data_IF_239589047960
#
_entry.id   IF_239589047960
#
_cell.length_a   1.000
_cell.length_b   1.000
_cell.length_c   1.000
_cell.angle_alpha   90.00
_cell.angle_beta   90.00
_cell.angle_gamma   90.00
#
_symmetry.space_group_name_H-M   'P 1'
#
loop_
_entity.id
_entity.type
_entity.pdbx_description
1 polymer ?
#
# COMPACT_ATOMS: atom_id res chain seq x y z
N UNK A 1 -0.30 13.82 -38.02
CA UNK A 1 1.42 13.16 -38.84
C UNK A 1 1.69 13.79 -39.64
N UNK A 2 2.71 14.28 -39.67
CA UNK A 2 3.20 15.42 -41.12
C UNK A 2 3.94 14.76 -42.27
N UNK A 3 3.05 14.24 -43.45
CA UNK A 3 3.76 14.10 -44.66
C UNK A 3 4.23 15.18 -45.59
N UNK A 4 5.91 13.96 -45.98
CA UNK A 4 6.78 14.66 -46.95
C UNK A 4 7.06 14.40 -48.22
N UNK A 5 6.49 15.07 -49.23
CA UNK A 5 6.46 14.85 -50.58
C UNK A 5 7.83 15.40 -51.55
N UNK A 6 8.62 14.82 -51.82
CA UNK A 6 9.89 15.63 -53.03
C UNK A 6 9.81 14.91 -54.21
N UNK A 7 9.89 16.10 -55.14
CA UNK A 7 9.97 16.28 -55.91
C UNK A 7 11.54 16.47 -56.88
N UNK A 8 11.88 15.16 -57.44
CA UNK A 8 13.41 15.36 -57.75
C UNK A 8 13.25 15.22 -59.14
N UNK A 9 14.14 16.06 -60.13
CA UNK A 9 14.33 15.75 -61.14
C UNK A 9 15.42 14.47 -61.75
N UNK A 10 15.50 14.13 -62.61
CA UNK A 10 16.15 13.02 -63.14
C UNK A 10 17.73 13.22 -63.04
N UNK A 11 18.21 12.09 -61.91
CA UNK A 11 19.73 12.06 -62.11
C UNK A 11 20.33 12.88 -60.84
N UNK A 12 19.30 13.34 -59.97
CA UNK A 12 19.29 13.80 -58.72
C UNK A 12 18.66 12.92 -57.39
N UNK A 13 19.39 13.17 -56.21
CA UNK A 13 19.47 12.56 -54.91
C UNK A 13 19.39 13.37 -54.01
N UNK A 14 17.96 13.06 -52.97
CA UNK A 14 18.08 13.52 -51.94
C UNK A 14 19.02 13.01 -50.75
N UNK A 15 19.73 12.91 -49.77
CA UNK A 15 20.16 12.61 -48.99
C UNK A 15 19.18 12.52 -47.63
N UNK A 16 18.76 11.07 -47.24
CA UNK A 16 18.03 10.75 -45.80
C UNK A 16 18.56 11.56 -44.97
N UNK A 17 19.95 12.08 -44.37
CA UNK A 17 20.18 13.07 -43.57
C UNK A 17 19.60 14.66 -43.57
N UNK A 18 19.21 15.05 -44.93
CA UNK A 18 18.82 16.14 -45.24
C UNK A 18 17.22 16.16 -45.23
N UNK A 19 16.68 15.13 -45.21
CA UNK A 19 15.14 14.94 -44.78
C UNK A 19 14.71 14.66 -43.52
N UNK A 20 15.71 13.78 -42.74
CA UNK A 20 15.98 14.33 -41.06
C UNK A 20 16.43 15.77 -40.41
N UNK A 21 16.84 16.45 -41.55
CA UNK A 21 17.47 17.75 -41.00
C UNK A 21 16.12 18.81 -41.14
N UNK A 22 15.74 18.32 -42.23
CA UNK A 22 14.34 19.49 -42.59
C UNK A 22 13.33 19.13 -41.12
N UNK A 23 12.93 18.01 -41.09
CA UNK A 23 12.05 17.62 -40.08
C UNK A 23 12.41 17.84 -38.70
N UNK A 24 13.53 18.10 -38.75
CA UNK A 24 14.19 18.91 -36.95
C UNK A 24 13.91 19.90 -37.14
N UNK A 25 14.24 20.92 -38.52
CA UNK A 25 14.49 22.08 -38.00
C UNK A 25 12.59 22.45 -38.11
N UNK A 26 11.85 21.98 -38.87
CA UNK A 26 10.20 21.98 -38.87
C UNK A 26 9.91 21.95 -37.61
N UNK A 27 9.96 20.79 -36.73
CA UNK A 27 9.69 20.53 -35.41
C UNK A 27 10.14 21.51 -34.33
N UNK A 28 10.97 21.96 -34.40
CA UNK A 28 11.36 23.28 -33.75
C UNK A 28 11.21 24.47 -34.21
N UNK A 29 10.65 24.86 -34.93
CA UNK A 29 10.58 26.15 -35.95
C UNK A 29 8.77 25.99 -35.13
N UNK A 30 7.89 24.80 -35.18
CA UNK A 30 6.61 24.45 -34.97
C UNK A 30 6.50 24.70 -33.31
N UNK A 31 7.97 24.07 -32.36
CA UNK A 31 7.69 23.96 -31.15
C UNK A 31 7.90 25.52 -30.50
N UNK A 32 8.91 26.35 -30.84
CA UNK A 32 8.81 27.91 -30.88
C UNK A 32 7.36 28.81 -31.08
N UNK A 33 6.79 29.01 -32.23
CA UNK A 33 5.74 28.57 -33.10
C UNK A 33 4.90 28.81 -31.85
N UNK A 34 4.58 27.33 -31.40
CA UNK A 34 3.74 27.07 -30.50
C UNK A 34 3.79 27.56 -29.01
N UNK A 35 5.43 28.01 -28.22
CA UNK A 35 5.50 28.10 -27.31
C UNK A 35 5.98 30.00 -27.72
N UNK A 36 5.61 30.43 -28.62
CA UNK A 36 5.90 31.81 -28.72
C UNK A 36 4.62 32.67 -27.72
N UNK A 37 3.25 32.45 -27.70
CA UNK A 37 2.44 33.20 -27.16
C UNK A 37 2.40 32.46 -25.39
N UNK A 38 3.24 31.56 -25.15
CA UNK A 38 3.58 30.88 -23.81
C UNK A 38 4.62 31.72 -22.97
N UNK A 39 5.21 32.40 -23.71
CA UNK A 39 6.83 32.97 -23.62
C UNK A 39 6.99 33.98 -22.35
N UNK A 40 5.65 34.85 -22.60
CA UNK A 40 5.43 35.63 -21.29
C UNK A 40 4.39 35.57 -20.46
N UNK A 41 4.17 34.05 -19.96
CA UNK A 41 3.41 34.02 -19.19
C UNK A 41 3.98 34.06 -18.18
N UNK A 42 3.26 34.94 -16.89
CA UNK A 42 3.95 34.87 -15.69
C UNK A 42 2.85 34.35 -15.18
N UNK A 43 3.32 32.90 -14.51
CA UNK A 43 2.99 32.07 -13.28
C UNK A 43 2.40 33.11 -12.25
N UNK A 44 1.33 33.18 -12.07
CA UNK A 44 1.40 33.38 -10.78
C UNK A 44 1.78 32.46 -9.84
N UNK A 45 2.93 32.86 -8.88
CA UNK A 45 3.36 31.57 -7.67
C UNK A 45 2.34 31.52 -6.58
N UNK A 46 1.64 30.44 -7.24
CA UNK A 46 0.66 30.66 -5.74
C UNK A 46 1.14 30.57 -4.86
N UNK A 47 1.17 31.23 -3.88
CA UNK A 47 1.38 31.81 -2.26
C UNK A 47 1.98 30.15 -1.60
N UNK A 48 3.33 30.09 -1.52
CA UNK A 48 3.56 28.77 -0.93
C UNK A 48 2.65 28.50 0.14
N UNK A 49 2.18 27.15 -0.26
CA UNK A 49 0.68 26.27 0.92
C UNK A 49 1.70 26.99 1.94
N UNK A 50 1.12 27.15 3.40
CA UNK A 50 2.42 27.29 4.92
C UNK A 50 2.55 25.58 5.26
N UNK A 51 3.22 25.46 5.41
CA UNK A 51 3.96 23.97 5.73
C UNK A 51 3.31 24.48 7.38
N UNK A 52 2.94 23.07 7.27
CA UNK A 52 2.40 22.85 8.92
C UNK A 52 3.48 23.19 9.94
N UNK A 53 4.25 23.85 10.67
CA UNK A 53 5.02 23.86 11.95
C UNK A 53 4.09 22.96 13.07
N UNK A 54 4.70 22.09 13.10
CA UNK A 54 4.17 20.83 14.11
C UNK A 54 5.49 20.12 15.09
N UNK A 55 5.94 20.34 16.09
CA UNK A 55 7.04 19.48 17.19
C UNK A 55 6.17 17.56 16.90
N UNK A 56 6.68 17.29 15.90
CA UNK A 56 6.43 15.48 15.46
C UNK A 56 6.63 14.46 17.09
N UNK A 57 5.00 14.16 17.21
CA UNK A 57 5.11 13.17 18.28
C UNK A 57 6.49 12.04 18.08
N UNK A 58 7.60 11.60 17.26
CA UNK A 58 8.11 11.38 17.13
C UNK A 58 9.41 12.03 17.76
N UNK A 59 9.67 12.71 18.52
CA UNK A 59 9.96 13.45 19.40
C UNK A 59 10.94 12.30 20.70
N UNK A 60 9.79 11.83 20.96
CA UNK A 60 9.83 10.46 22.00
C UNK A 60 10.64 9.54 21.44
N UNK A 61 11.62 8.92 21.88
CA UNK A 61 12.99 7.53 21.56
C UNK A 61 11.92 6.47 21.82
N UNK A 62 10.98 6.30 20.92
CA UNK A 62 9.92 5.29 20.84
C UNK A 62 11.09 4.34 19.76
N UNK A 63 11.43 3.18 20.28
CA UNK A 63 11.95 1.74 19.39
C UNK A 63 10.91 1.29 17.96
N UNK A 64 11.90 1.51 16.69
CA UNK A 64 10.81 1.09 15.52
C UNK A 64 10.90 -0.54 16.00
N UNK A 65 9.50 -0.74 15.51
CA UNK A 65 8.84 -2.08 15.47
C UNK A 65 8.06 -2.62 14.79
N UNK A 66 8.33 -4.24 14.60
CA UNK A 66 7.26 -5.05 13.81
C UNK A 66 5.59 -4.96 13.84
N UNK A 67 5.15 -4.46 12.78
CA UNK A 67 3.74 -4.94 12.92
C UNK A 67 3.14 -5.99 11.39
N UNK A 68 2.29 -6.53 12.04
CA UNK A 68 1.96 -7.64 10.97
C UNK A 68 0.17 -7.74 10.58
N UNK A 69 -0.09 -7.95 9.24
CA UNK A 69 -1.12 -7.90 9.15
C UNK A 69 -1.62 -9.27 8.55
N UNK A 70 -2.71 -10.56 8.95
CA UNK A 70 -2.78 -11.67 8.71
C UNK A 70 -4.17 -11.84 9.55
N UNK A 71 -4.59 -13.05 8.58
CA UNK A 71 -6.08 -13.45 7.96
C UNK A 71 -6.71 -14.78 9.23
N UNK A 72 -6.07 -14.72 9.89
CA UNK A 72 -6.44 -16.45 10.57
C UNK A 72 -5.71 -16.49 12.19
N UNK A 73 -6.10 -17.26 12.85
CA UNK A 73 -4.95 -17.06 14.19
C UNK A 73 -4.05 -17.91 14.26
N UNK A 74 -3.82 -18.94 13.42
CA UNK A 74 -2.34 -19.61 12.64
C UNK A 74 -1.38 -19.03 12.75
N UNK A 75 -2.06 -17.84 11.72
CA UNK A 75 -0.44 -16.90 11.35
C UNK A 75 -0.59 -15.96 12.46
N UNK A 76 -1.56 -14.97 13.04
CA UNK A 76 -1.27 -14.61 14.10
C UNK A 76 -0.50 -15.17 14.96
N UNK A 77 -0.75 -16.21 15.73
CA UNK A 77 0.49 -17.16 16.29
C UNK A 77 1.55 -16.66 15.77
N UNK A 78 1.63 -17.31 14.83
CA UNK A 78 2.78 -17.32 14.26
C UNK A 78 3.64 -15.84 13.42
N UNK A 79 3.33 -14.58 13.81
CA UNK A 79 3.79 -13.34 13.57
C UNK A 79 4.46 -12.77 15.17
N UNK A 80 3.40 -13.74 16.45
CA UNK A 80 4.06 -13.13 17.30
C UNK A 80 5.02 -13.83 17.55
N UNK A 81 5.52 -14.98 17.33
CA UNK A 81 6.65 -16.31 17.62
C UNK A 81 7.54 -15.58 17.21
N UNK A 82 7.55 -14.48 15.78
CA UNK A 82 8.56 -14.05 15.37
C UNK A 82 8.68 -13.25 15.46
N UNK A 83 8.30 -12.77 16.87
CA UNK A 83 8.38 -11.19 17.83
C UNK A 83 7.43 -9.90 16.72
N UNK A 84 6.50 -10.24 16.14
CA UNK A 84 5.74 -8.56 15.91
C UNK A 84 5.22 -8.46 17.34
N UNK A 85 5.26 -6.96 17.15
CA UNK A 85 4.67 -6.59 18.79
C UNK A 85 3.34 -5.61 18.20
N UNK A 86 2.63 -5.88 17.45
CA UNK A 86 1.43 -5.46 16.53
C UNK A 86 0.63 -5.81 15.32
N UNK A 87 -0.18 -6.69 15.75
CA UNK A 87 -1.37 -7.59 15.12
C UNK A 87 -2.70 -6.56 14.34
N UNK A 88 -2.52 -6.87 13.05
CA UNK A 88 -3.50 -6.45 12.76
C UNK A 88 -4.26 -7.63 11.81
N UNK A 89 -5.43 -7.87 12.36
CA UNK A 89 -6.01 -9.38 12.03
C UNK A 89 -7.38 -8.91 11.75
N UNK A 90 -7.30 -9.43 10.11
CA UNK A 90 -8.32 -9.07 8.95
C UNK A 90 -9.69 -10.51 8.84
N UNK A 91 -9.13 -11.44 9.70
CA UNK A 91 -10.06 -13.02 9.30
C UNK A 91 -9.68 -13.15 7.81
N UNK A 92 -10.49 -14.49 7.55
CA UNK A 92 -10.33 -15.47 6.61
C UNK A 92 -10.46 -14.00 4.88
N UNK A 93 -9.84 -13.29 4.58
CA UNK A 93 -9.88 -12.68 3.18
C UNK A 93 -9.22 -12.90 2.33
N UNK A 94 -9.85 -12.43 1.27
CA UNK A 94 -8.88 -13.19 0.08
C UNK A 94 -9.56 -15.00 -0.42
N UNK A 95 -10.66 -15.29 0.71
CA UNK A 95 -11.32 -16.50 0.36
C UNK A 95 -12.84 -16.09 -0.02
N UNK A 96 -13.47 -16.51 -1.07
CA UNK A 96 -14.89 -16.33 -1.21
C UNK A 96 -15.67 -17.11 -0.13
N UNK A 97 -16.77 -16.54 0.70
CA UNK A 97 -17.83 -17.17 1.83
C UNK A 97 -17.26 -17.93 2.43
N UNK A 98 -16.04 -17.30 3.42
CA UNK A 98 -15.55 -17.32 4.49
C UNK A 98 -16.43 -17.78 5.56
N UNK A 99 -16.11 -18.62 6.27
CA UNK A 99 -17.11 -19.37 8.00
C UNK A 99 -17.40 -18.46 8.22
N UNK A 100 -16.42 -17.58 9.26
CA UNK A 100 -17.56 -16.57 9.88
C UNK A 100 -16.25 -15.22 9.63
N UNK A 101 -16.63 -13.74 9.22
CA UNK A 101 -15.87 -12.58 9.41
C UNK A 101 -15.25 -12.46 10.44
N UNK A 102 -14.25 -12.23 10.82
CA UNK A 102 -13.38 -12.05 12.28
C UNK A 102 -14.05 -13.00 13.28
N UNK A 103 -14.56 -13.88 12.90
CA UNK A 103 -14.59 -15.52 13.98
C UNK A 103 -13.39 -15.72 14.99
N UNK A 104 -12.19 -15.73 14.16
CA UNK A 104 -11.15 -16.16 15.02
C UNK A 104 -10.40 -14.74 16.18
N UNK A 105 -10.86 -13.58 15.56
CA UNK A 105 -10.00 -12.38 16.14
C UNK A 105 -10.00 -12.48 17.44
N UNK A 106 -11.33 -12.86 18.67
CA UNK A 106 -11.61 -13.27 20.14
C UNK A 106 -10.39 -14.21 20.54
N UNK A 107 -10.28 -15.13 20.01
CA UNK A 107 -9.27 -16.20 20.26
C UNK A 107 -7.66 -14.86 19.62
N UNK A 108 -7.80 -14.98 18.71
CA UNK A 108 -5.80 -14.09 18.11
C UNK A 108 -5.82 -12.80 19.49
N UNK A 109 -7.40 -12.41 19.99
CA UNK A 109 -6.94 -11.02 21.15
C UNK A 109 -6.54 -11.44 22.41
N UNK A 110 -6.78 -12.22 22.48
CA UNK A 110 -6.92 -13.70 23.75
C UNK A 110 -5.20 -13.84 23.91
N UNK A 111 -4.71 -14.41 22.85
CA UNK A 111 -3.45 -14.42 22.67
C UNK A 111 -2.40 -13.35 22.88
N UNK A 112 -2.95 -12.62 22.18
CA UNK A 112 -2.18 -11.16 22.34
C UNK A 112 -2.32 -10.60 23.70
N UNK A 113 -3.06 -10.75 24.48
CA UNK A 113 -3.15 -10.60 25.48
C UNK A 113 -2.24 -11.09 26.60
N UNK A 114 -2.19 -12.49 26.24
CA UNK A 114 -1.15 -13.67 27.18
C UNK A 114 0.33 -13.53 26.58
N UNK A 115 0.53 -12.40 25.39
CA UNK A 115 1.92 -12.00 25.49
C UNK A 115 2.14 -10.71 25.45
N UNK A 116 1.23 -9.91 26.13
CA UNK A 116 1.28 -8.64 25.20
C UNK A 116 1.50 -7.85 24.15
N UNK A 117 0.69 -8.19 23.06
CA UNK A 117 1.10 -8.14 21.81
C UNK A 117 -0.71 -7.50 21.69
N UNK A 118 -0.81 -6.38 21.50
CA UNK A 118 -1.74 -5.60 20.85
C UNK A 118 -2.37 -6.11 19.37
N UNK A 119 -3.80 -6.32 19.53
CA UNK A 119 -4.61 -6.96 18.07
C UNK A 119 -5.43 -6.07 17.90
N UNK A 120 -5.46 -5.70 16.76
CA UNK A 120 -6.20 -4.66 16.11
C UNK A 120 -6.92 -5.51 14.89
N UNK A 121 -8.43 -5.22 15.15
CA UNK A 121 -9.34 -5.57 14.20
C UNK A 121 -9.39 -4.58 12.68
N UNK A 122 -8.71 -5.53 11.73
CA UNK A 122 -8.68 -4.77 10.19
C UNK A 122 -9.65 -4.81 9.43
N UNK A 123 -9.98 -3.80 8.91
CA UNK A 123 -11.11 -3.89 7.70
C UNK A 123 -10.82 -3.54 6.68
N UNK A 124 -11.63 -4.06 5.75
CA UNK A 124 -11.94 -4.35 4.11
C UNK A 124 -11.43 -2.66 3.42
N UNK A 125 -10.75 -2.54 2.83
CA UNK A 125 -10.23 -0.86 2.10
C UNK A 125 -11.81 -0.57 1.49
N UNK A 126 -13.05 -1.55 0.98
CA UNK A 126 -13.77 -1.52 0.23
C UNK A 126 -14.93 -2.00 0.80
N UNK A 127 -15.67 -1.19 1.23
CA UNK A 127 -16.89 -1.38 2.35
C UNK A 127 -18.20 -0.61 1.80
N UNK A 128 -19.06 -1.56 1.03
CA UNK A 128 -20.32 -0.59 0.64
C UNK A 128 -21.09 -0.56 1.99
N UNK A 129 -22.38 0.26 1.49
CA UNK A 129 -23.56 0.49 2.53
C UNK A 129 -24.12 -0.97 3.49
N UNK A 130 -24.56 -1.95 2.72
CA UNK A 130 -25.08 -3.10 3.14
C UNK A 130 -24.10 -3.90 3.76
N UNK A 131 -22.86 -3.87 3.61
CA UNK A 131 -22.03 -5.06 4.91
C UNK A 131 -21.43 -4.39 5.96
N UNK A 132 -21.80 -2.90 5.96
CA UNK A 132 -21.39 -2.16 6.97
C UNK A 132 -22.50 -2.47 8.61
N UNK A 133 -23.28 -3.32 8.62
CA UNK A 133 -24.35 -3.44 9.85
C UNK A 133 -23.43 -4.51 10.34
N UNK A 134 -23.03 -5.64 9.49
CA UNK A 134 -23.09 -6.73 9.18
C UNK A 134 -21.16 -6.89 10.43
N UNK A 135 -20.42 -6.37 9.96
CA UNK A 135 -19.07 -5.59 10.60
C UNK A 135 -19.65 -4.81 12.14
N UNK A 136 -19.92 -3.74 11.87
CA UNK A 136 -20.55 -3.45 13.26
C UNK A 136 -20.88 -4.78 14.08
N UNK A 137 -22.20 -5.61 14.05
CA UNK A 137 -22.76 -6.70 14.64
C UNK A 137 -21.56 -7.81 15.32
N UNK A 138 -20.58 -7.48 14.14
CA UNK A 138 -19.86 -8.70 14.55
C UNK A 138 -18.60 -8.22 15.65
N UNK A 139 -18.48 -7.11 14.91
CA UNK A 139 -17.24 -5.84 16.21
C UNK A 139 -17.97 -5.97 17.62
N UNK A 140 -19.07 -5.65 17.93
CA UNK A 140 -19.72 -5.05 18.88
C UNK A 140 -19.77 -6.62 20.12
N UNK A 141 -19.73 -8.01 19.42
CA UNK A 141 -19.67 -8.81 19.94
C UNK A 141 -18.21 -9.75 20.16
N UNK A 142 -17.34 -9.07 20.10
CA UNK A 142 -15.48 -9.04 20.18
C UNK A 142 -14.94 -8.24 20.99
N UNK A 143 -13.93 -8.61 21.38
CA UNK A 143 -12.81 -8.04 22.04
C UNK A 143 -11.18 -7.81 21.34
N UNK A 144 -11.11 -6.73 21.09
CA UNK A 144 -9.80 -5.96 20.23
C UNK A 144 -9.34 -4.98 21.07
N UNK A 145 -8.23 -4.53 20.60
CA UNK A 145 -7.03 -3.32 21.50
C UNK A 145 -7.46 -2.12 20.39
N UNK A 146 -7.98 -2.11 19.64
CA UNK A 146 -8.06 -0.88 18.38
C UNK A 146 -8.64 -1.28 16.72
N UNK A 147 -8.92 -0.41 16.32
CA UNK A 147 -9.12 -0.66 14.63
C UNK A 147 -7.91 -0.32 13.84
N UNK A 148 -7.87 -1.14 12.81
CA UNK A 148 -7.08 -0.64 11.48
C UNK A 148 -8.52 0.06 10.72
N UNK A 149 -8.08 0.91 9.87
CA UNK A 149 -9.90 1.70 8.92
C UNK A 149 -8.86 2.12 7.77
N UNK A 150 -9.27 1.29 6.83
CA UNK A 150 -9.05 2.37 5.48
C UNK A 150 -9.53 2.92 4.56
N UNK A 151 -11.13 3.49 4.47
CA UNK A 151 -11.58 4.52 4.54
C UNK A 151 -12.85 5.37 5.38
N UNK A 152 -13.44 6.42 4.89
CA UNK A 152 -13.65 7.57 5.76
C UNK A 152 -15.71 7.17 6.24
N UNK A 153 -15.89 5.85 5.19
CA UNK A 153 -16.81 5.46 5.96
C UNK A 153 -17.13 4.75 7.08
N UNK A 154 -16.28 3.75 6.99
CA UNK A 154 -16.08 3.26 8.29
C UNK A 154 -15.27 3.80 9.23
N UNK A 155 -14.66 5.00 8.64
CA UNK A 155 -14.05 5.38 10.24
C UNK A 155 -15.08 6.36 10.83
N UNK A 156 -16.21 7.12 10.18
CA UNK A 156 -17.30 7.65 10.69
C UNK A 156 -18.01 6.81 11.79
N UNK A 157 -18.30 5.50 10.83
CA UNK A 157 -19.22 4.69 12.20
C UNK A 157 -18.65 3.86 12.92
N UNK A 158 -17.23 3.76 13.16
CA UNK A 158 -16.45 3.04 14.38
C UNK A 158 -15.92 3.72 15.48
N UNK A 159 -15.76 4.95 15.50
CA UNK A 159 -15.78 6.20 16.26
C UNK A 159 -16.59 5.83 17.52
N UNK A 160 -17.52 5.40 17.62
CA UNK A 160 -18.36 4.61 18.66
C UNK A 160 -17.47 3.92 19.63
N UNK A 161 -17.00 3.42 19.22
CA UNK A 161 -16.28 1.70 19.59
C UNK A 161 -14.85 2.18 20.79
N UNK A 162 -15.04 3.69 21.12
CA UNK A 162 -13.95 4.19 22.09
C UNK A 162 -12.55 3.73 22.31
N UNK A 163 -11.77 2.97 21.32
CA UNK A 163 -10.97 1.80 21.57
C UNK A 163 -9.92 2.89 20.21
N UNK A 164 -8.72 2.70 20.01
CA UNK A 164 -7.14 3.71 19.39
C UNK A 164 -7.58 3.28 17.65
N UNK A 165 -7.62 4.00 17.31
CA UNK A 165 -7.82 3.68 15.26
C UNK A 165 -6.49 4.17 14.65
N UNK A 166 -6.36 3.39 14.13
CA UNK A 166 -5.17 3.79 13.04
C UNK A 166 -5.45 3.61 11.65
N UNK A 167 -4.91 4.79 10.94
CA UNK A 167 -5.17 5.05 9.76
C UNK A 167 -4.50 4.01 8.37
N UNK A 168 -4.77 3.22 7.88
CA UNK A 168 -4.67 2.38 6.79
C UNK A 168 -4.29 3.40 5.51
N UNK A 169 -3.00 2.71 5.02
CA UNK A 169 -2.62 2.83 3.92
C UNK A 169 -3.05 3.27 2.53
N UNK A 170 -4.88 2.61 2.48
CA UNK A 170 -5.81 3.40 1.55
C UNK A 170 -6.02 4.60 1.93
N UNK A 171 -5.87 5.02 2.72
CA UNK A 171 -6.04 6.57 2.98
C UNK A 171 -5.17 6.89 1.89
N UNK A 172 -4.23 6.78 1.49
CA UNK A 172 -3.00 7.55 0.50
C UNK A 172 -2.52 8.74 0.93
N UNK A 173 -2.07 8.71 2.06
CA UNK A 173 -1.24 9.92 2.90
C UNK A 173 -0.34 10.14 2.28
N UNK A 174 -0.13 11.19 1.28
CA UNK A 174 1.09 11.53 0.62
C UNK A 174 1.80 12.80 0.89
N UNK A 175 1.08 13.80 2.03
CA UNK A 175 1.52 14.93 2.45
C UNK A 175 0.88 15.17 3.73
N UNK A 176 1.57 16.49 4.90
CA UNK A 176 1.35 16.74 5.88
C UNK A 176 0.29 17.08 6.46
N UNK A 177 -0.64 18.11 4.92
CA UNK A 177 -2.06 17.73 5.81
C UNK A 177 -3.10 16.79 5.78
N UNK A 178 -3.12 15.69 4.95
CA UNK A 178 -3.81 14.07 4.83
C UNK A 178 -3.29 13.67 6.38
N UNK A 179 -2.13 14.11 7.07
CA UNK A 179 -1.25 13.62 8.33
C UNK A 179 -2.47 14.69 9.67
N UNK A 180 -2.17 15.73 9.23
CA UNK A 180 -3.07 16.44 10.18
C UNK A 180 -4.14 16.30 10.06
N UNK A 181 -5.73 16.08 9.06
CA UNK A 181 -7.13 15.83 8.73
C UNK A 181 -6.95 14.75 9.66
N UNK A 182 -6.15 13.63 9.70
CA UNK A 182 -6.15 11.89 10.33
C UNK A 182 -5.96 12.35 11.92
N UNK A 183 -5.26 13.41 11.93
CA UNK A 183 -4.65 13.32 13.48
C UNK A 183 -6.08 13.67 14.63
N UNK A 184 -6.32 14.96 13.62
CA UNK A 184 -7.52 15.65 14.21
C UNK A 184 -8.60 15.12 14.61
N UNK A 185 -8.94 14.01 13.37
CA UNK A 185 -10.16 13.40 13.66
C UNK A 185 -9.95 11.90 14.39
N UNK A 186 -8.85 12.03 15.00
CA UNK A 186 -8.72 10.94 16.69
C UNK A 186 -7.71 10.09 15.92
N UNK A 187 -6.84 10.08 14.98
CA UNK A 187 -5.92 8.58 14.52
C UNK A 187 -4.69 8.59 15.65
N UNK A 188 -4.66 7.89 15.72
CA UNK A 188 -3.77 7.33 16.92
C UNK A 188 -2.63 6.77 16.29
N UNK A 189 -2.86 6.19 15.13
CA UNK A 189 -1.34 6.35 14.10
C UNK A 189 -1.87 6.16 12.65
N UNK A 190 -0.87 6.55 11.94
CA UNK A 190 -1.20 6.66 10.66
C UNK A 190 -0.10 5.53 9.41
N UNK A 191 -0.81 4.96 8.38
CA UNK A 191 0.00 4.04 8.03
C UNK A 191 0.32 5.45 6.27
N UNK A 192 1.43 5.54 6.21
CA UNK A 192 2.15 6.65 5.23
C UNK A 192 2.02 5.84 3.66
N UNK A 193 1.76 6.26 2.53
CA UNK A 193 1.45 5.78 1.03
C UNK A 193 2.64 4.93 0.87
N UNK A 194 2.73 4.26 -0.38
CA UNK A 194 3.15 3.05 -0.92
C UNK A 194 4.00 4.24 -2.02
N UNK A 195 3.83 4.95 -1.68
CA UNK A 195 4.08 5.85 -3.67
C UNK A 195 5.05 7.18 -2.70
N UNK A 196 5.20 6.98 -1.54
CA UNK A 196 6.50 7.73 -1.16
C UNK A 196 7.82 7.50 -1.20
N UNK A 197 8.58 8.25 -1.43
CA UNK A 197 10.12 7.89 -0.78
C UNK A 197 10.30 8.04 0.76
N UNK A 198 10.64 7.65 0.66
CA UNK A 198 11.71 7.60 2.53
C UNK A 198 12.02 8.40 2.95
N UNK A 199 12.40 9.47 2.38
CA UNK A 199 13.01 11.02 2.43
C UNK A 199 12.03 12.28 2.93
N UNK A 200 10.88 11.66 2.07
CA UNK A 200 9.36 12.09 2.42
C UNK A 200 8.96 11.78 3.37
N UNK A 201 8.66 10.68 3.27
CA UNK A 201 8.58 9.59 4.86
C UNK A 201 8.97 10.27 6.19
N UNK A 202 10.30 10.35 5.86
CA UNK A 202 10.70 10.98 7.07
C UNK A 202 10.38 12.36 7.46
N UNK A 203 9.89 13.28 6.48
CA UNK A 203 9.36 14.85 6.53
C UNK A 203 8.08 14.80 6.87
N UNK A 204 6.73 13.46 6.65
CA UNK A 204 6.00 13.46 7.44
C UNK A 204 5.99 12.98 9.21
N UNK A 205 6.97 12.46 8.99
CA UNK A 205 7.43 11.43 10.70
C UNK A 205 7.65 12.87 11.61
N UNK A 206 8.66 13.79 10.66
CA UNK A 206 9.47 15.28 11.30
C UNK A 206 7.72 16.06 12.05
N UNK A 207 6.33 16.35 10.82
CA UNK A 207 5.58 17.15 11.30
C UNK A 207 4.79 16.52 11.91
N UNK A 208 4.65 15.22 11.72
CA UNK A 208 2.88 14.42 12.55
C UNK A 208 3.26 14.20 13.61
N UNK A 209 1.67 14.93 14.30
CA UNK A 209 1.75 15.00 15.72
C UNK A 209 1.19 13.28 16.16
N UNK A 210 1.27 12.50 15.20
CA UNK A 210 1.02 11.10 15.58
C UNK A 210 2.18 10.25 15.14
N UNK A 211 2.20 9.29 15.95
CA UNK A 211 3.12 7.70 14.97
C UNK A 211 2.71 7.63 13.40
N UNK A 212 3.85 7.69 12.74
CA UNK A 212 3.96 6.92 11.58
C UNK A 212 3.93 5.79 11.16
N UNK A 213 3.35 4.95 10.31
CA UNK A 213 4.04 3.64 9.72
C UNK A 213 4.19 3.38 8.52
N UNK A 214 4.92 2.33 7.74
CA UNK A 214 4.81 2.01 6.60
C UNK A 214 4.73 1.05 6.22
N UNK A 215 4.75 0.25 4.87
CA UNK A 215 4.53 -1.28 4.68
C UNK A 215 5.84 -1.70 4.17
N UNK A 216 6.76 -2.92 4.52
CA UNK A 216 7.94 -2.75 4.37
C UNK A 216 7.84 -4.21 3.85
N UNK A 217 7.46 -5.30 3.50
CA UNK A 217 7.10 -6.66 3.30
C UNK A 217 5.79 -6.97 2.40
N UNK A 218 6.22 -7.85 1.08
CA UNK A 218 4.70 -8.78 1.16
C UNK A 218 3.99 -8.56 0.34
N UNK A 219 3.30 -9.16 -0.42
CA UNK A 219 2.61 -8.61 -1.84
C UNK A 219 1.56 -7.41 -1.36
N UNK A 220 2.14 -6.77 -2.68
CA UNK A 220 1.16 -5.00 -2.73
C UNK A 220 0.02 -5.41 -3.84
N UNK A 221 -1.32 -5.25 -3.31
CA UNK A 221 -2.21 -5.03 -4.47
C UNK A 221 -2.05 -4.40 -5.37
N UNK A 222 -2.56 -4.45 -6.57
CA UNK A 222 -2.04 -3.20 -7.94
C UNK A 222 -3.53 -3.20 -8.27
N UNK A 223 -4.53 -3.77 -8.29
CA UNK A 223 -6.02 -3.87 -8.78
C UNK A 223 -7.56 -4.46 -8.24
N UNK A 224 -8.77 -4.12 -7.50
CA UNK A 224 -9.86 -4.19 -7.00
C UNK A 224 -10.54 -4.38 -8.27
N UNK A 225 -11.32 -5.26 -8.65
CA UNK A 225 -12.33 -5.27 -9.57
C UNK A 225 -13.80 -5.84 -9.35
N UNK A 226 -14.84 -5.47 -9.64
CA UNK A 226 -16.20 -5.99 -8.98
C UNK A 226 -16.70 -7.16 -10.41
N UNK A 227 -15.81 -6.93 -10.95
CA UNK A 227 -16.18 -8.44 -12.32
C UNK A 227 -15.30 -9.30 -12.22
N UNK A 228 -15.86 -10.68 -11.61
CA UNK A 228 -15.03 -11.79 -11.74
C UNK A 228 -15.44 -12.45 -12.95
N UNK A 229 -13.97 -12.64 -13.43
CA UNK A 229 -14.05 -13.55 -14.78
C UNK A 229 -14.36 -14.57 -14.92
N UNK A 230 -15.30 -15.24 -13.88
CA UNK A 230 -16.11 -16.50 -14.08
C UNK A 230 -17.34 -16.41 -13.92
N UNK A 231 -17.50 -14.55 -14.43
CA UNK A 231 -18.79 -14.57 -14.28
C UNK A 231 -20.39 -14.92 -15.09
N UNK A 232 -19.47 -14.36 -16.75
CA UNK A 232 -20.17 -15.25 -17.59
C UNK A 232 -19.88 -16.28 -18.11
N UNK A 233 -19.56 -16.90 -17.20
CA UNK A 233 -19.42 -18.51 -17.63
C UNK A 233 -20.31 -19.43 -16.51
N UNK A 234 -20.98 -18.65 -15.96
CA UNK A 234 -22.47 -19.00 -14.57
C UNK A 234 -21.23 -19.41 -13.74
N UNK A 235 -21.74 -18.89 -12.40
CA UNK A 235 -20.86 -19.07 -10.97
C UNK A 235 -20.91 -20.11 -10.47
N UNK A 236 -19.95 -21.24 -10.66
CA UNK A 236 -19.39 -22.43 -9.96
C UNK A 236 -18.82 -22.76 -8.91
N UNK A 237 -18.58 -21.03 -8.28
CA UNK A 237 -17.56 -21.28 -7.34
C UNK A 237 -16.31 -21.78 -7.56
N UNK A 238 -15.97 -21.23 -9.16
CA UNK A 238 -14.38 -21.69 -9.63
C UNK A 238 -13.22 -21.13 -9.40
N UNK A 239 -13.58 -19.76 -8.72
CA UNK A 239 -12.56 -19.23 -7.99
C UNK A 239 -12.14 -20.21 -6.45
N UNK A 240 -12.72 -21.14 -6.07
CA UNK A 240 -12.65 -21.57 -5.35
C UNK A 240 -12.33 -23.44 -5.36
N UNK A 241 -12.60 -23.78 -6.35
CA UNK A 241 -12.09 -24.70 -6.84
C UNK A 241 -11.17 -25.15 -7.56
N UNK A 242 -10.64 -23.90 -8.60
CA UNK A 242 -9.47 -24.07 -9.39
C UNK A 242 -7.67 -23.85 -9.23
N UNK A 243 -7.37 -23.99 -7.91
CA UNK A 243 -6.14 -23.42 -7.10
C UNK A 243 -5.87 -21.79 -7.54
N UNK A 244 -4.94 -21.81 -7.26
CA UNK A 244 -4.22 -20.05 -7.10
C UNK A 244 -4.90 -19.47 -8.73
N UNK A 245 -5.37 -18.19 -9.00
CA UNK A 245 -5.60 -18.05 -10.01
C UNK A 245 -4.44 -16.81 -10.89
N UNK A 246 -3.81 -16.75 -11.16
CA UNK A 246 -2.47 -16.09 -11.93
C UNK A 246 -2.93 -15.34 -13.52
N UNK A 247 -2.85 -14.04 -13.56
CA UNK A 247 -2.76 -13.68 -14.80
C UNK A 247 -1.29 -13.78 -15.40
N UNK A 248 -1.09 -13.61 -16.57
CA UNK A 248 0.15 -12.96 -17.02
C UNK A 248 0.17 -11.86 -18.27
N UNK A 249 0.95 -11.39 -18.11
CA UNK A 249 1.06 -10.21 -19.54
C UNK A 249 1.80 -10.66 -20.32
N UNK A 250 2.16 -9.87 -21.64
CA UNK A 250 2.83 -10.40 -22.67
C UNK A 250 4.58 -10.30 -22.42
N UNK A 251 4.23 -9.94 -21.42
CA UNK A 251 6.73 -10.07 -20.66
C UNK A 251 6.26 -11.27 -20.21
N UNK A 252 5.31 -11.96 -19.56
CA UNK A 252 5.63 -12.90 -18.80
C UNK A 252 5.61 -12.86 -17.73
N UNK A 253 5.12 -11.71 -17.09
CA UNK A 253 5.18 -11.48 -15.42
C UNK A 253 3.85 -11.67 -14.81
N UNK A 254 3.54 -12.51 -13.80
CA UNK A 254 2.74 -13.15 -13.05
C UNK A 254 2.17 -12.40 -11.85
N UNK A 255 0.73 -12.12 -12.30
CA UNK A 255 -0.01 -11.46 -11.07
C UNK A 255 -0.78 -11.97 -10.60
N UNK A 256 -0.58 -12.89 -8.89
CA UNK A 256 -1.56 -13.44 -8.75
C UNK A 256 -2.73 -12.54 -8.09
N UNK A 257 -4.11 -13.82 -8.22
CA UNK A 257 -5.15 -13.57 -8.19
C UNK A 257 -5.91 -14.02 -7.37
N UNK A 258 -6.80 -13.20 -6.36
CA UNK A 258 -7.61 -13.64 -4.76
C UNK A 258 -8.74 -13.21 -5.24
N UNK A 259 -9.80 -13.61 -4.26
CA UNK A 259 -11.27 -13.29 -4.36
C UNK A 259 -11.76 -13.31 -3.05
N UNK A 260 -12.01 -12.01 -2.72
CA UNK A 260 -12.99 -11.92 -1.92
C UNK A 260 -14.27 -12.37 -1.46
N UNK A 261 -14.74 -12.15 -0.49
CA UNK A 261 -16.46 -12.58 0.36
C UNK A 261 -17.60 -12.19 -0.41
N UNK A 262 -16.75 -10.93 -1.04
CA UNK A 262 -17.75 -10.01 -2.21
C UNK A 262 -17.96 -10.53 -3.35
N UNK A 263 -16.81 -11.48 -3.66
CA UNK A 263 -16.82 -11.47 -5.40
C UNK A 263 -16.35 -10.62 -5.77
N UNK A 264 -15.55 -9.99 -5.33
CA UNK A 264 -14.21 -9.05 -5.54
C UNK A 264 -13.07 -9.76 -6.14
N UNK A 265 -12.48 -9.31 -7.09
CA UNK A 265 -11.32 -10.24 -7.38
C UNK A 265 -9.89 -9.02 -7.28
N UNK A 266 -8.93 -9.58 -6.59
CA UNK A 266 -8.01 -8.98 -5.91
C UNK A 266 -6.67 -8.91 -6.70
N UNK A 267 -6.43 -8.16 -7.81
CA UNK A 267 -4.78 -8.27 -8.40
C UNK A 267 -3.80 -8.31 -7.89
N UNK A 268 -2.89 -8.70 -7.66
CA UNK A 268 -1.25 -8.54 -6.62
C UNK A 268 -0.02 -8.10 -7.98
N UNK A 269 0.73 -7.47 -7.81
CA UNK A 269 1.84 -7.52 -8.21
C UNK A 269 2.32 -8.21 -8.37
N UNK A 270 3.24 -8.40 -9.26
CA UNK A 270 4.20 -9.58 -10.43
C UNK A 270 5.49 -10.04 -8.94
N UNK A 271 5.88 -8.71 -8.50
CA UNK A 271 7.03 -9.24 -7.69
C UNK A 271 6.59 -8.11 -5.83
N UNK A 272 6.59 -9.10 -4.77
CA UNK A 272 6.35 -8.71 -3.66
C UNK A 272 7.26 -7.41 -3.38
N UNK A 273 7.24 -6.63 -2.53
CA UNK A 273 7.76 -5.48 -1.63
C UNK A 273 8.67 -5.82 -0.35
N UNK A 274 9.88 -5.61 -0.89
CA UNK A 274 10.86 -6.02 0.32
C UNK A 274 11.97 -4.90 0.76
N UNK A 275 11.82 -4.45 1.65
CA UNK A 275 12.86 -3.63 2.35
C UNK A 275 13.87 -4.24 3.05
N UNK A 276 14.08 -5.05 3.72
CA UNK A 276 14.96 -5.84 4.26
C UNK A 276 16.59 -5.50 4.10
N UNK A 277 16.98 -5.44 3.06
CA UNK A 277 18.35 -4.80 2.77
C UNK A 277 18.39 -3.03 2.75
N UNK A 278 17.01 -2.78 3.31
CA UNK A 278 17.16 -0.93 3.67
C UNK A 278 16.72 -0.63 4.82
N UNK A 279 16.67 -1.19 5.86
CA UNK A 279 16.66 -1.28 7.33
C UNK A 279 17.16 0.11 8.02
N UNK A 280 18.21 0.49 7.38
CA UNK A 280 19.44 1.46 8.21
C UNK A 280 18.35 2.77 7.30
N UNK A 281 18.14 2.89 6.75
CA UNK A 281 17.26 3.57 5.74
C UNK A 281 15.46 4.03 6.20
N UNK A 282 15.27 2.98 6.49
CA UNK A 282 13.70 2.57 7.12
C UNK A 282 13.57 3.40 8.73
N UNK A 283 15.00 2.75 9.21
CA UNK A 283 15.13 3.56 10.79
C UNK A 283 15.29 4.66 10.96
N UNK A 284 16.33 5.23 9.81
CA UNK A 284 16.28 7.12 9.52
C UNK A 284 14.81 7.71 9.22
N UNK A 285 14.10 7.06 8.70
CA UNK A 285 12.88 7.98 8.53
C UNK A 285 12.27 8.07 9.40
N UNK A 286 12.23 7.45 10.65
CA UNK A 286 11.75 7.80 12.05
C UNK A 286 10.32 7.46 12.24
N UNK A 287 9.87 6.04 11.44
CA UNK A 287 8.98 5.44 11.46
C UNK A 287 9.11 4.67 12.65
N UNK A 288 7.20 4.45 13.42
CA UNK A 288 7.04 3.92 14.39
C UNK A 288 7.09 2.15 14.16
N UNK A 289 6.37 2.00 13.33
CA UNK A 289 5.77 0.28 13.09
C UNK A 289 6.56 0.20 11.38
N UNK A 290 7.24 -0.72 11.30
CA UNK A 290 7.27 -1.47 9.92
C UNK A 290 6.11 -2.45 9.88
N UNK A 291 5.48 -2.48 8.99
CA UNK A 291 4.17 -3.44 8.73
C UNK A 291 4.50 -4.34 7.75
N UNK A 292 4.20 -5.66 7.68
CA UNK A 292 4.29 -7.01 6.93
C UNK A 292 3.22 -7.03 6.64
N UNK A 293 3.04 -7.40 5.16
CA UNK A 293 1.45 -7.80 4.64
C UNK A 293 1.39 -9.63 5.16
N UNK A 294 1.06 -10.02 5.71
CA UNK A 294 0.81 -11.40 5.41
C UNK A 294 -0.49 -12.46 4.86
N UNK A 295 -1.13 -11.64 4.56
CA UNK A 295 -3.17 -11.76 4.52
C UNK A 295 -3.11 -13.33 3.33
N UNK A 296 -2.06 -13.06 2.73
CA UNK A 296 -2.24 -13.91 1.48
C UNK A 296 -0.91 -15.20 1.79
N UNK A 297 -0.59 -15.73 3.05
CA UNK A 297 0.74 -16.09 3.01
C UNK A 297 0.59 -17.12 3.62
N UNK A 298 1.84 -18.36 4.77
CA UNK A 298 0.82 -19.18 4.98
C UNK A 298 1.61 -19.18 6.46
N UNK A 299 1.59 -19.73 7.78
CA UNK A 299 2.21 -19.14 9.68
C UNK A 299 3.61 -19.15 9.12
N UNK A 300 4.34 -20.08 8.08
CA UNK A 300 5.51 -20.43 8.18
C UNK A 300 5.72 -19.30 7.74
N UNK A 301 6.13 -18.91 6.79
CA UNK A 301 6.22 -17.53 6.00
C UNK A 301 6.14 -16.56 7.34
N UNK A 302 5.07 -16.23 7.42
CA UNK A 302 4.73 -15.17 8.91
C UNK A 302 5.57 -14.97 9.27
N UNK A 303 5.91 -16.52 10.18
CA UNK A 303 6.86 -16.25 11.34
C UNK A 303 8.58 -16.08 10.91
N UNK A 304 8.89 -16.80 9.68
CA UNK A 304 10.04 -16.24 9.29
C UNK A 304 10.43 -14.91 8.79
N UNK A 305 9.23 -14.34 8.30
CA UNK A 305 9.39 -12.42 7.53
C UNK A 305 9.36 -12.19 8.91
N UNK A 306 8.62 -12.14 9.99
CA UNK A 306 8.78 -11.33 11.24
C UNK A 306 9.84 -11.52 11.79
N UNK A 307 10.26 -12.47 12.21
CA UNK A 307 11.85 -13.11 12.73
C UNK A 307 12.80 -12.38 11.58
N UNK A 308 13.19 -12.26 10.64
CA UNK A 308 14.48 -11.29 9.75
C UNK A 308 13.96 -9.88 9.72
N UNK A 309 12.61 -9.72 10.10
CA UNK A 309 12.77 -8.12 9.99
C UNK A 309 13.25 -8.23 11.43
N UNK A 310 12.42 -8.46 12.87
CA UNK A 310 12.87 -8.11 13.82
C UNK A 310 14.60 -8.19 14.05
N UNK A 311 14.91 -9.41 13.92
CA UNK A 311 16.54 -9.59 13.90
C UNK A 311 17.25 -8.51 13.11
N UNK A 312 17.04 -8.19 11.97
CA UNK A 312 17.79 -6.59 10.70
C UNK A 312 17.43 -5.69 11.60
N UNK A 313 16.32 -5.62 12.21
CA UNK A 313 16.13 -4.50 13.29
C UNK A 313 16.83 -3.96 14.57
N UNK A 314 17.33 -5.50 14.71
CA UNK A 314 18.52 -5.49 15.97
C UNK A 314 20.14 -5.19 15.75
N UNK A 315 19.84 -5.19 14.42
CA UNK A 315 21.01 -4.85 13.76
C UNK A 315 22.04 -6.49 13.23
N UNK A 316 21.55 -7.79 13.08
CA UNK A 316 21.91 -8.30 12.50
C UNK A 316 22.22 -8.21 10.92
N UNK A 317 23.04 -9.24 10.45
CA UNK A 317 23.25 -9.31 8.79
C UNK A 317 22.23 -10.14 8.42
N UNK A 318 20.82 -9.97 7.84
CA UNK A 318 19.61 -10.68 7.57
C UNK A 318 19.56 -10.59 5.81
N UNK A 319 19.60 -11.75 5.30
CA UNK A 319 19.01 -12.10 3.82
C UNK A 319 18.04 -12.51 3.76
N UNK A 320 17.12 -12.36 2.37
CA UNK A 320 16.16 -12.73 2.30
C UNK A 320 16.48 -13.38 0.88
N UNK A 321 16.19 -14.74 0.46
CA UNK A 321 16.41 -14.95 -1.47
C UNK A 321 15.28 -14.70 -1.89
N UNK A 322 15.42 -13.95 -3.11
CA UNK A 322 14.48 -13.93 -4.01
C UNK A 322 14.13 -12.95 -4.63
N UNK A 323 13.38 -12.21 -5.87
CA UNK A 323 13.20 -11.25 -6.53
C UNK A 323 12.21 -10.14 -5.84
N UNK A 324 12.58 -9.63 -5.03
CA UNK A 324 11.75 -8.25 -4.70
C UNK A 324 11.51 -6.93 -4.81
N UNK A 325 10.63 -6.28 -5.15
CA UNK A 325 10.75 -4.84 -5.51
C UNK A 325 10.78 -3.91 -4.06
N UNK A 326 11.48 -3.13 -4.90
CA UNK A 326 11.55 -1.79 -3.50
C UNK A 326 10.25 -0.80 -2.94
N UNK A 327 9.17 -0.86 -4.06
CA UNK A 327 8.28 -0.11 -4.92
C UNK A 327 9.17 1.24 -4.34
N UNK A 328 8.05 2.44 -4.39
CA UNK A 328 8.33 3.44 -4.79
C UNK A 328 9.71 4.14 -3.41
N UNK A 329 9.78 4.04 -2.79
CA UNK A 329 10.77 4.36 -1.53
C UNK A 329 11.89 4.95 -1.86
N UNK A 330 12.60 4.50 -2.96
CA UNK A 330 13.32 5.21 -3.63
C UNK A 330 13.65 5.85 -4.99
N UNK A 331 12.41 5.95 -5.65
CA UNK A 331 12.46 6.34 -6.81
C UNK A 331 11.31 7.73 -6.82
N UNK A 332 10.43 7.61 -6.11
CA UNK A 332 8.83 8.56 -5.88
C UNK A 332 7.62 7.75 -7.30
N UNK A 333 6.39 8.38 -7.20
CA UNK A 333 5.47 8.38 -8.48
C UNK A 333 5.81 9.92 -9.18
N UNK A 334 6.48 10.89 -8.97
CA UNK A 334 6.82 12.07 -9.42
C UNK A 334 8.14 12.16 -10.01
#
# INVERSE_FOLDING_TARGET
VVEFESELEQGLHLPVSELNQVRRDLVRRWEQTRLEPYRGRTIEIVKKVPRLTGEGANAAESELAVAVTVSDLASAQAAMDGGAKLIYFSGEVYKRAPRDLLGELPKAWALGQDRGVPVFAHLERITETHVLPDIIGSLNKQKFDGLLVGNFGSWELLREFEVPIHADLSFNVFNSWAVELLAREGASLITASLELQLSQVRELCQLSPVPISIVVHGPVESMVTKYCMYRDQGCKYQCQSQGPLVLVDKKGYRFPVYFDRWCHMHIFNSRELSLLGHLEQVKASGVRYVRIEGRTKDPDWVRSTSDLYRRGLSGENVEIPGEFTKGHYFRGVL
#
